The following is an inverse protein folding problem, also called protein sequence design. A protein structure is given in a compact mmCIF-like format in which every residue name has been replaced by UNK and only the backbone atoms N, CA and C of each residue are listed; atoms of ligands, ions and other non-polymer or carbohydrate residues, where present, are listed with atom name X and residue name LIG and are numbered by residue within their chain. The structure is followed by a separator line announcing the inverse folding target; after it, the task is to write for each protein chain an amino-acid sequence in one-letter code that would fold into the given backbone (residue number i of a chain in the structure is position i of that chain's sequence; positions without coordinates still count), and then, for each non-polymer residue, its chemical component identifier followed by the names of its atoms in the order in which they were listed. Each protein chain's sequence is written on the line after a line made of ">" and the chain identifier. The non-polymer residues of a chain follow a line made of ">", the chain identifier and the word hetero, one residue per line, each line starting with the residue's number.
data_IF_858736369117
#
_entry.id   IF_858736369117
#
_cell.length_a   1.000
_cell.length_b   1.000
_cell.length_c   1.000
_cell.angle_alpha   90.00
_cell.angle_beta   90.00
_cell.angle_gamma   90.00
#
_symmetry.space_group_name_H-M   'P 1'
#
loop_
_entity.id
_entity.type
_entity.pdbx_description
1 polymer ?
#
# COMPACT_ATOMS: atom_id res chain seq x y z
N UNK A 1 8.22 -21.62 -4.81
CA UNK A 1 6.74 -21.33 -4.25
C UNK A 1 6.47 -20.22 -4.65
N UNK A 2 5.75 -18.93 -5.21
CA UNK A 2 6.04 -18.00 -5.00
C UNK A 2 4.25 -17.51 -5.29
N UNK A 3 3.94 -17.63 -3.98
CA UNK A 3 2.35 -16.99 -3.27
C UNK A 3 2.89 -15.34 -2.74
N UNK A 4 2.54 -14.76 -3.35
CA UNK A 4 2.06 -13.36 -2.82
C UNK A 4 1.56 -12.34 -4.42
N UNK A 5 1.20 -11.32 -3.63
CA UNK A 5 0.51 -10.54 -4.73
C UNK A 5 -0.78 -10.18 -4.66
N UNK A 6 -1.62 -10.88 -3.02
CA UNK A 6 -3.15 -10.15 -3.27
C UNK A 6 -3.42 -9.60 -1.84
N UNK A 7 -1.85 -9.29 -1.50
CA UNK A 7 -1.93 -8.51 0.27
C UNK A 7 -1.06 -7.56 0.36
N UNK A 8 -0.31 -7.28 -0.54
CA UNK A 8 0.89 -6.75 -0.61
C UNK A 8 0.92 -5.40 -0.15
N UNK A 9 1.07 -4.56 0.60
CA UNK A 9 0.95 -3.32 1.04
C UNK A 9 2.12 -2.79 0.93
N UNK A 10 1.98 -1.54 0.54
CA UNK A 10 3.17 -0.12 0.90
C UNK A 10 3.73 -0.16 2.01
N UNK A 11 3.03 -0.60 3.08
CA UNK A 11 3.57 -0.91 4.62
C UNK A 11 4.78 -1.50 4.47
N UNK A 12 4.30 -2.84 3.56
CA UNK A 12 5.52 -4.21 3.65
C UNK A 12 6.77 -3.80 3.13
N UNK A 13 6.70 -2.99 2.56
CA UNK A 13 7.79 -2.37 1.64
C UNK A 13 9.58 -2.38 2.49
N UNK A 14 9.15 -1.75 3.49
CA UNK A 14 10.25 -1.64 4.54
C UNK A 14 10.98 -2.79 5.29
N UNK A 15 9.93 -3.80 5.56
CA UNK A 15 10.23 -4.81 6.38
C UNK A 15 10.91 -5.75 5.45
N UNK A 16 10.60 -5.85 4.13
CA UNK A 16 10.83 -6.60 2.54
C UNK A 16 12.24 -6.14 2.69
N UNK A 17 12.47 -5.03 2.49
CA UNK A 17 13.99 -4.51 2.27
C UNK A 17 15.30 -4.93 3.44
N UNK A 18 14.89 -4.54 4.83
CA UNK A 18 15.06 -4.63 6.10
C UNK A 18 15.90 -6.45 5.95
N UNK A 19 14.84 -7.54 5.67
CA UNK A 19 14.84 -8.75 5.54
C UNK A 19 15.56 -8.98 4.53
N UNK A 20 15.53 -8.32 3.12
CA UNK A 20 16.83 -8.61 2.05
C UNK A 20 18.09 -8.11 2.34
N UNK A 21 18.45 -6.61 3.30
CA UNK A 21 19.70 -6.49 3.51
C UNK A 21 20.14 -7.23 4.54
N UNK A 22 19.35 -8.08 5.67
CA UNK A 22 19.99 -8.59 6.30
C UNK A 22 20.31 -10.20 5.81
N UNK A 23 19.59 -10.39 4.71
CA UNK A 23 19.87 -12.50 4.27
C UNK A 23 20.84 -11.87 3.41
N UNK A 24 20.97 -10.98 2.41
CA UNK A 24 22.36 -10.54 1.70
C UNK A 24 23.85 -11.12 2.80
N UNK A 25 23.72 -9.89 3.86
CA UNK A 25 24.54 -9.73 4.97
C UNK A 25 24.99 -11.53 5.72
N UNK A 26 24.04 -12.33 5.73
CA UNK A 26 24.34 -13.39 6.57
C UNK A 26 24.78 -14.42 5.28
N UNK A 27 24.17 -14.20 4.07
CA UNK A 27 24.57 -14.91 3.31
C UNK A 27 26.43 -14.38 2.47
N UNK A 28 26.41 -13.56 2.70
CA UNK A 28 28.17 -12.88 2.73
C UNK A 28 28.69 -13.77 3.11
N UNK A 29 28.76 -13.69 4.77
CA UNK A 29 29.45 -14.20 5.32
C UNK A 29 29.86 -15.79 4.94
N UNK A 30 28.83 -16.62 5.00
CA UNK A 30 28.77 -18.10 5.04
C UNK A 30 29.44 -18.08 3.60
N UNK A 31 29.65 -17.53 2.26
CA UNK A 31 29.84 -17.65 1.44
C UNK A 31 31.82 -17.81 1.37
N UNK A 32 32.20 -18.63 1.01
CA UNK A 32 33.98 -18.70 0.88
C UNK A 32 34.41 -18.76 -0.48
N UNK A 33 33.42 -18.16 -1.75
CA UNK A 33 34.18 -17.90 -3.32
C UNK A 33 33.80 -16.09 -2.87
N UNK A 34 35.09 -16.22 -3.57
CA UNK A 34 35.03 -14.26 -3.60
C UNK A 34 34.30 -13.61 -4.63
N UNK A 35 34.58 -13.85 -5.90
CA UNK A 35 33.31 -13.89 -7.21
C UNK A 35 32.03 -13.86 -6.41
N UNK A 36 31.19 -14.47 -6.19
CA UNK A 36 29.69 -14.44 -5.15
C UNK A 36 29.90 -13.34 -3.94
N UNK A 37 30.88 -13.23 -3.01
CA UNK A 37 30.71 -11.74 -2.23
C UNK A 37 30.71 -10.70 -2.95
N UNK A 38 31.34 -10.55 -3.82
CA UNK A 38 31.70 -9.06 -4.49
C UNK A 38 30.47 -8.80 -4.96
N UNK A 39 29.74 -10.01 -5.91
CA UNK A 39 28.41 -9.66 -6.37
C UNK A 39 27.59 -9.13 -5.42
N UNK A 40 27.14 -10.08 -4.03
CA UNK A 40 26.26 -9.80 -3.08
C UNK A 40 26.53 -8.49 -2.64
N UNK A 41 27.80 -7.88 -2.48
CA UNK A 41 28.20 -6.72 -2.07
C UNK A 41 27.77 -5.44 -3.15
N UNK A 42 27.88 -6.03 -4.53
CA UNK A 42 27.47 -5.02 -5.24
C UNK A 42 25.66 -4.71 -5.18
N UNK A 43 24.80 -6.10 -5.03
CA UNK A 43 23.42 -5.83 -4.42
C UNK A 43 22.88 -4.97 -3.19
N UNK A 44 24.11 -5.58 -2.65
CA UNK A 44 23.58 -4.71 -0.66
C UNK A 44 23.68 -3.22 -1.17
N UNK A 45 25.01 -2.92 -1.80
CA UNK A 45 25.22 -1.84 -1.80
C UNK A 45 23.91 -0.73 -2.76
N UNK A 46 23.44 -1.69 -4.03
CA UNK A 46 22.31 -0.93 -4.91
C UNK A 46 21.12 -0.87 -3.72
N UNK A 47 20.47 -2.25 -2.72
CA UNK A 47 19.37 -2.06 -2.32
C UNK A 47 19.52 -1.08 -1.79
N UNK A 48 20.90 -0.53 -0.41
CA UNK A 48 21.02 0.62 0.16
C UNK A 48 20.91 1.86 -0.20
N UNK A 49 21.62 2.04 -1.14
CA UNK A 49 20.74 2.95 -1.85
C UNK A 49 19.48 3.63 -2.23
N UNK A 50 18.64 1.99 -2.62
CA UNK A 50 16.97 2.39 -2.61
C UNK A 50 16.20 2.95 -1.25
N UNK A 51 17.31 2.32 -0.23
CA UNK A 51 16.75 2.17 0.94
C UNK A 51 16.84 3.72 1.57
N UNK A 52 17.63 4.50 1.13
CA UNK A 52 17.90 5.80 1.45
C UNK A 52 16.47 6.45 0.80
N UNK A 53 16.57 6.28 -0.52
CA UNK A 53 15.41 6.63 -1.34
C UNK A 53 14.04 6.62 -0.57
N UNK A 54 14.02 5.57 0.23
CA UNK A 54 12.43 5.51 1.04
C UNK A 54 12.71 6.38 1.76
N UNK A 55 13.54 6.39 2.80
CA UNK A 55 13.13 7.59 3.78
C UNK A 55 13.18 8.39 3.58
N UNK A 56 13.72 8.99 2.10
CA UNK A 56 13.35 10.47 1.35
C UNK A 56 11.63 10.56 1.21
N UNK A 57 11.23 9.58 1.06
CA UNK A 57 9.54 9.71 0.71
C UNK A 57 8.89 9.77 2.09
N UNK A 58 8.05 10.59 2.27
CA UNK A 58 6.85 10.59 4.09
C UNK A 58 6.01 9.17 3.33
N UNK A 59 5.90 8.85 2.30
CA UNK A 59 4.76 7.91 1.92
C UNK A 59 5.24 6.65 2.76
N UNK A 60 6.31 5.91 2.52
CA UNK A 60 6.72 4.78 3.14
C UNK A 60 6.86 4.69 4.66
N UNK A 61 7.58 5.86 5.20
CA UNK A 61 7.23 6.41 6.70
C UNK A 61 6.21 6.38 7.39
N UNK A 62 4.74 7.26 6.56
CA UNK A 62 3.32 7.25 7.06
C UNK A 62 2.53 5.87 6.58
N UNK A 63 2.94 4.93 5.32
CA UNK A 63 2.42 3.69 5.62
C UNK A 63 2.57 2.82 6.70
N UNK A 64 3.89 2.81 6.86
CA UNK A 64 4.67 1.79 8.37
C UNK A 64 3.73 2.42 9.62
N UNK A 65 3.72 3.92 9.70
CA UNK A 65 3.03 4.35 11.24
C UNK A 65 1.59 4.02 11.39
N UNK A 66 0.56 4.09 9.53
CA UNK A 66 -0.44 3.68 9.43
C UNK A 66 -1.16 2.20 9.90
N UNK A 67 -0.28 1.41 9.63
CA UNK A 67 -0.13 -0.37 9.92
C UNK A 67 -0.39 0.09 11.34
N UNK A 68 -1.68 -0.92 11.79
CA UNK A 68 -2.05 -0.89 13.46
C UNK A 68 -1.09 -2.34 13.92
N UNK A 69 -0.48 -3.12 13.33
CA UNK A 69 0.89 -4.01 13.99
C UNK A 69 2.10 -3.22 14.13
N UNK A 70 2.74 -1.95 13.66
CA UNK A 70 4.28 -2.03 13.09
C UNK A 70 3.99 -0.49 13.77
N UNK A 71 3.25 0.47 13.54
CA UNK A 71 3.70 1.65 13.92
C UNK A 71 4.97 2.50 14.13
N UNK A 72 5.10 3.85 15.05
CA UNK A 72 6.41 3.86 15.54
C UNK A 72 7.68 2.89 15.91
N UNK A 73 6.78 2.11 16.95
CA UNK A 73 7.65 0.99 17.05
C UNK A 73 8.84 -0.06 16.55
N UNK A 74 7.59 -0.21 15.30
CA UNK A 74 8.65 -0.90 14.27
C UNK A 74 10.34 -0.27 13.81
N UNK A 75 9.45 1.80 13.44
CA UNK A 75 10.81 2.28 13.34
C UNK A 75 11.50 2.54 14.00
N UNK A 76 11.29 2.90 15.32
CA UNK A 76 12.26 3.00 16.03
C UNK A 76 13.33 2.01 16.62
N UNK A 77 12.74 0.49 16.18
CA UNK A 77 13.63 -0.40 16.59
C UNK A 77 14.55 -0.55 15.27
N UNK A 78 14.10 -0.21 14.14
CA UNK A 78 14.62 -0.96 12.99
C UNK A 78 16.08 -0.13 12.72
N UNK A 79 15.75 1.69 13.43
CA UNK A 79 16.12 2.56 13.10
C UNK A 79 17.40 2.71 14.64
N UNK A 80 17.74 2.49 15.46
CA UNK A 80 17.96 2.30 16.71
C UNK A 80 19.15 3.50 16.81
N UNK A 81 20.00 3.35 16.13
CA UNK A 81 21.42 3.98 15.53
C UNK A 81 21.02 5.13 15.09
N UNK A 82 20.11 5.19 14.31
CA UNK A 82 19.64 6.14 13.46
C UNK A 82 18.47 7.28 14.04
N UNK A 83 18.49 8.02 15.54
CA UNK A 83 17.55 8.69 15.13
C UNK A 83 17.20 9.76 14.85
N UNK A 84 18.03 10.47 14.09
CA UNK A 84 17.85 11.87 12.96
C UNK A 84 16.72 10.99 11.66
N UNK A 85 16.71 9.99 11.29
CA UNK A 85 15.85 9.41 10.54
C UNK A 85 14.36 8.99 11.04
N UNK A 86 14.58 8.74 12.22
CA UNK A 86 13.18 8.75 13.43
C UNK A 86 12.52 10.13 13.10
N UNK A 87 13.35 10.97 13.71
CA UNK A 87 12.85 12.44 13.83
C UNK A 87 12.68 13.34 12.44
N UNK A 88 13.14 12.98 11.58
CA UNK A 88 12.75 13.36 9.94
C UNK A 88 11.57 12.91 10.13
N UNK A 89 11.23 11.59 9.75
CA UNK A 89 10.24 11.05 9.24
C UNK A 89 9.29 11.48 10.19
N UNK A 90 9.16 11.82 11.82
CA UNK A 90 7.91 12.23 12.60
C UNK A 90 7.73 13.80 11.94
N UNK A 91 8.85 14.55 11.77
CA UNK A 91 8.35 15.33 11.13
C UNK A 91 7.76 15.78 9.78
N UNK A 92 7.81 14.83 8.92
CA UNK A 92 7.53 15.16 7.71
C UNK A 92 6.14 14.28 7.59
N UNK A 93 6.02 12.60 7.91
CA UNK A 93 4.26 12.20 8.53
C UNK A 93 3.85 13.32 9.01
N UNK A 94 4.06 14.08 10.37
CA UNK A 94 3.32 14.87 10.80
C UNK A 94 2.92 16.52 9.89
N UNK A 95 3.64 16.73 9.06
CA UNK A 95 3.35 18.01 8.00
C UNK A 95 2.38 17.17 7.22
N UNK A 96 2.56 16.02 5.96
CA UNK A 96 1.77 15.96 5.70
C UNK A 96 0.30 15.53 6.08
N UNK A 97 0.33 14.80 7.43
CA UNK A 97 -1.03 14.87 8.10
C UNK A 97 -1.47 16.52 8.37
N UNK A 98 -0.99 17.78 8.84
CA UNK A 98 -1.50 19.37 8.96
C UNK A 98 -1.82 19.61 7.08
N UNK A 99 -1.29 19.50 6.58
CA UNK A 99 -1.27 20.28 5.08
C UNK A 99 -2.13 19.76 4.61
N UNK A 100 -2.50 17.82 4.25
CA UNK A 100 -3.57 17.53 3.53
C UNK A 100 -4.42 17.06 4.14
N UNK A 101 -5.00 16.65 5.08
CA UNK A 101 -5.41 15.83 6.36
C UNK A 101 -6.45 16.66 7.35
N UNK A 102 -5.89 17.17 8.08
CA UNK A 102 -5.92 18.20 9.38
C UNK A 102 -7.25 19.02 9.35
N UNK A 103 -7.13 19.50 7.61
CA UNK A 103 -8.28 20.52 7.57
C UNK A 103 -8.77 20.00 6.74
N UNK A 104 -9.05 18.85 6.26
CA UNK A 104 -9.69 18.16 4.87
C UNK A 104 -11.65 17.98 5.67
N UNK A 105 -11.56 18.15 7.20
CA UNK A 105 -13.15 18.46 7.34
C UNK A 105 -14.25 19.11 6.89
N UNK A 106 -13.53 20.29 6.37
CA UNK A 106 -14.00 21.21 5.38
C UNK A 106 -14.11 20.59 3.72
N UNK A 107 -13.92 19.76 3.20
CA UNK A 107 -13.74 19.08 1.88
C UNK A 107 -14.59 17.80 1.13
N UNK A 108 -15.10 16.79 2.52
CA UNK A 108 -15.80 15.63 2.35
C UNK A 108 -17.52 15.73 2.92
N UNK A 109 -17.78 16.93 2.56
CA UNK A 109 -19.47 16.60 3.22
C UNK A 109 -20.20 15.91 2.18
N UNK A 110 -19.60 15.58 1.24
CA UNK A 110 -20.08 14.93 0.01
C UNK A 110 -20.34 13.18 0.21
N UNK A 111 -20.60 12.56 1.23
CA UNK A 111 -20.63 11.03 1.30
C UNK A 111 -21.29 11.35 2.47
N UNK A 112 -22.34 11.48 2.87
CA UNK A 112 -23.61 11.92 3.70
C UNK A 112 -24.13 10.37 2.90
N UNK A 113 -24.24 9.58 3.42
CA UNK A 113 -25.49 8.91 3.37
C UNK A 113 -27.11 9.65 3.49
N UNK A 114 -28.07 9.93 2.41
CA UNK A 114 -28.74 10.87 2.92
C UNK A 114 -29.40 9.50 3.50
N UNK A 115 -29.43 9.32 4.78
CA UNK A 115 -29.71 8.70 5.82
C UNK A 115 -31.95 9.27 5.76
N UNK A 116 -32.16 8.42 4.73
CA UNK A 116 -33.81 8.41 5.16
C UNK A 116 -33.90 8.87 5.99
N UNK A 117 -34.89 9.86 7.13
CA UNK A 117 -35.14 9.78 8.04
C UNK A 117 -36.60 9.05 8.14
N UNK A 118 -36.23 7.87 8.42
CA UNK A 118 -37.57 6.66 9.05
C UNK A 118 -37.96 7.76 10.49
N UNK A 119 -39.18 7.92 10.75
CA UNK A 119 -39.60 8.75 12.33
C UNK A 119 -39.38 8.20 13.15
N UNK A 120 -38.20 8.18 14.12
CA UNK A 120 -38.51 6.84 15.03
C UNK A 120 -38.74 8.38 16.14
N UNK A 121 -39.61 8.28 16.80
CA UNK A 121 -39.98 8.87 17.73
C UNK A 121 -39.19 8.23 19.30
N UNK A 122 -39.00 9.52 20.19
CA UNK A 122 -38.08 9.37 21.47
C UNK A 122 -37.18 10.30 21.97
N UNK A 123 -37.84 11.34 22.46
CA UNK A 123 -37.02 12.15 23.25
C UNK A 123 -35.89 12.07 23.81
N UNK A 124 -34.35 12.74 23.46
CA UNK A 124 -33.39 11.61 23.91
C UNK A 124 -33.74 11.69 25.84
N UNK A 125 -33.11 10.84 26.41
CA UNK A 125 -33.16 10.38 27.53
C UNK A 125 -32.30 11.11 28.48
N UNK A 126 -33.01 12.06 29.45
CA UNK A 126 -31.62 13.20 29.76
C UNK A 126 -30.54 12.19 30.17
N UNK A 127 -30.25 10.51 30.87
CA UNK A 127 -29.36 9.24 30.55
C UNK A 127 -28.23 9.49 29.59
N UNK A 128 -29.14 9.64 28.60
CA UNK A 128 -28.05 9.48 26.97
C UNK A 128 -27.41 10.94 26.65
N UNK A 129 -28.01 11.76 26.93
CA UNK A 129 -27.82 13.14 26.70
C UNK A 129 -26.30 13.33 27.78
N UNK A 130 -26.65 12.82 29.06
CA UNK A 130 -24.96 12.98 29.79
C UNK A 130 -24.31 11.90 29.48
N UNK A 131 -24.46 10.51 29.44
CA UNK A 131 -23.54 9.85 28.79
C UNK A 131 -23.20 10.24 27.60
N UNK A 132 -23.47 10.87 26.86
CA UNK A 132 -22.78 11.39 25.63
C UNK A 132 -21.62 12.86 25.62
N UNK A 133 -22.28 13.33 27.27
CA UNK A 133 -21.27 14.36 27.63
C UNK A 133 -19.83 13.75 28.34
N UNK A 134 -20.22 12.77 29.07
CA UNK A 134 -19.34 12.45 29.70
C UNK A 134 -18.19 11.68 28.80
N UNK A 135 -18.88 10.67 27.67
CA UNK A 135 -17.96 10.20 26.60
C UNK A 135 -17.23 11.83 25.58
N UNK A 136 -17.78 13.24 25.49
CA UNK A 136 -17.34 13.98 24.98
C UNK A 136 -16.20 14.24 26.05
N UNK A 137 -16.41 14.10 27.42
CA UNK A 137 -15.70 14.96 28.17
C UNK A 137 -14.29 13.71 28.18
N UNK A 138 -14.18 12.57 28.20
CA UNK A 138 -13.03 11.52 28.04
C UNK A 138 -12.86 11.45 26.68
N UNK A 139 -13.13 11.53 25.73
CA UNK A 139 -12.55 11.76 24.46
C UNK A 139 -12.55 13.71 23.97
N UNK A 140 -11.47 14.55 24.52
CA UNK A 140 -11.03 15.86 23.91
C UNK A 140 -11.39 15.62 22.50
N UNK A 141 -12.55 16.34 22.23
CA UNK A 141 -12.88 16.25 20.61
C UNK A 141 -11.54 17.30 19.91
N UNK A 142 -10.54 18.13 20.82
CA UNK A 142 -9.98 18.73 20.45
C UNK A 142 -8.67 18.37 20.80
N UNK A 143 -7.85 16.98 20.76
CA UNK A 143 -6.93 16.31 20.76
C UNK A 143 -7.11 15.97 19.07
N UNK A 144 -5.19 16.18 18.55
CA UNK A 144 -5.12 15.41 17.28
C UNK A 144 -5.51 14.42 17.03
N UNK A 145 -6.19 14.05 16.21
CA UNK A 145 -6.78 12.32 16.16
C UNK A 145 -5.55 11.76 15.46
N UNK A 146 -4.18 12.14 14.99
CA UNK A 146 -3.06 11.54 14.64
C UNK A 146 -2.27 11.13 15.80
N UNK A 147 -2.24 12.21 17.16
CA UNK A 147 -1.19 11.90 18.38
C UNK A 147 -2.23 10.66 19.14
N UNK A 148 -3.38 11.02 19.21
CA UNK A 148 -3.95 9.84 19.82
C UNK A 148 -4.18 8.53 19.28
N UNK A 149 -4.01 7.94 18.30
CA UNK A 149 -3.67 7.22 17.37
C UNK A 149 -2.21 6.90 17.35
N UNK A 150 -1.12 7.65 17.61
CA UNK A 150 0.24 7.36 17.96
C UNK A 150 0.35 6.69 19.24
N UNK A 151 -0.27 7.29 20.42
CA UNK A 151 -0.31 6.95 21.57
C UNK A 151 -1.41 5.41 21.90
N UNK A 152 -2.00 5.00 21.22
CA UNK A 152 -2.37 3.66 21.13
C UNK A 152 -1.76 2.56 21.31
N UNK A 153 -1.82 1.23 21.70
CA UNK A 153 -1.34 0.16 21.57
C UNK A 153 -1.04 -0.37 20.34
N UNK A 154 -0.07 -1.20 19.74
CA UNK A 154 0.21 -2.32 18.74
C UNK A 154 -1.00 -2.92 18.65
N UNK A 155 -1.65 -3.14 17.20
CA UNK A 155 -2.78 -3.69 17.35
C UNK A 155 -2.18 -4.99 15.75
N UNK A 156 -2.64 -6.22 16.66
CA UNK A 156 -1.73 -7.48 15.98
C UNK A 156 -3.26 -7.17 14.32
N UNK A 157 -3.21 -6.87 13.49
CA UNK A 157 -3.76 -6.94 12.33
C UNK A 157 -3.54 -7.19 10.84
N UNK A 158 -3.97 -8.52 10.40
CA UNK A 158 -4.10 -9.05 9.38
C UNK A 158 -3.91 -8.03 8.00
N UNK A 159 -4.32 -7.69 8.25
CA UNK A 159 -4.95 -6.76 6.49
C UNK A 159 -5.60 -4.93 7.40
N UNK A 160 -4.22 -4.30 7.10
CA UNK A 160 -4.51 -2.98 7.88
C UNK A 160 -5.40 -1.60 6.67
N UNK A 161 -5.70 -1.97 5.90
CA UNK A 161 -6.18 -1.15 4.96
C UNK A 161 -8.12 -1.92 4.97
N UNK A 162 -8.10 -2.71 5.56
CA UNK A 162 -9.50 -3.25 5.54
C UNK A 162 -9.57 -3.08 7.14
N UNK A 163 -8.71 -2.86 8.03
CA UNK A 163 -9.36 -2.04 9.46
C UNK A 163 -9.57 -0.75 9.42
N UNK A 164 -8.79 0.17 8.72
CA UNK A 164 -9.39 1.72 8.45
C UNK A 164 -10.42 1.33 7.57
N UNK A 165 -11.00 0.73 6.63
CA UNK A 165 -12.13 0.60 6.18
C UNK A 165 -13.33 0.69 7.03
N UNK A 166 -13.50 -0.25 8.32
CA UNK A 166 -13.96 -0.49 9.32
C UNK A 166 -15.17 0.64 9.88
N UNK A 167 -16.25 0.71 9.82
CA UNK A 167 -17.05 1.66 10.04
C UNK A 167 -16.93 2.07 11.76
N UNK A 168 -16.34 1.59 12.65
CA UNK A 168 -15.62 1.66 13.65
C UNK A 168 -14.76 2.63 13.78
N UNK A 169 -13.40 2.57 12.97
CA UNK A 169 -12.20 3.41 12.74
C UNK A 169 -12.39 4.80 12.19
N UNK A 170 -13.64 4.45 11.34
CA UNK A 170 -13.65 6.08 10.56
C UNK A 170 -14.54 6.98 11.14
N UNK A 171 -15.11 6.10 12.28
CA UNK A 171 -16.23 7.25 13.28
C UNK A 171 -15.26 7.35 14.29
N UNK A 172 -14.23 7.10 14.68
CA UNK A 172 -13.39 6.79 15.57
C UNK A 172 -12.04 8.29 15.04
N UNK A 173 -11.64 7.78 14.03
CA UNK A 173 -10.81 8.42 13.23
C UNK A 173 -10.97 9.34 12.41
N UNK A 174 -11.85 10.34 11.99
CA UNK A 174 -12.10 10.54 10.45
C UNK A 174 -11.37 11.04 9.65
N UNK A 175 -10.58 12.01 9.82
CA UNK A 175 -9.50 12.72 8.90
C UNK A 175 -8.31 11.61 8.68
N UNK A 176 -8.24 10.54 10.04
CA UNK A 176 -6.74 9.95 9.70
C UNK A 176 -7.34 8.50 8.86
N UNK A 177 -8.49 8.32 9.20
CA UNK A 177 -8.93 7.05 8.17
C UNK A 177 -8.56 7.16 6.73
N UNK A 178 -9.01 8.75 6.22
CA UNK A 178 -8.61 8.76 4.96
C UNK A 178 -7.20 8.62 4.47
N UNK A 179 -6.61 9.76 5.39
CA UNK A 179 -5.00 9.07 5.37
C UNK A 179 -4.73 8.14 5.14
N UNK A 180 -5.25 7.03 6.23
CA UNK A 180 -4.53 6.01 5.85
C UNK A 180 -5.13 4.80 4.64
N UNK A 181 -6.55 5.39 4.41
CA UNK A 181 -6.59 4.81 3.13
C UNK A 181 -6.50 5.37 1.87
N UNK A 182 -5.92 6.27 1.66
CA UNK A 182 -4.92 6.99 0.16
C UNK A 182 -3.68 6.33 0.42
N UNK A 183 -2.78 6.31 1.69
CA UNK A 183 -1.98 5.75 1.42
C UNK A 183 -1.51 4.23 1.37
N UNK A 184 -2.29 3.64 1.96
CA UNK A 184 -2.42 2.26 2.69
C UNK A 184 -2.83 1.34 0.92
N UNK A 185 -3.56 2.30 0.11
CA UNK A 185 -4.42 2.07 -1.06
C UNK A 185 -3.36 1.91 -2.18
N UNK A 186 -1.96 2.84 -2.21
CA UNK A 186 -1.03 2.81 -3.14
C UNK A 186 -0.35 1.67 -3.41
N UNK A 187 -0.43 0.88 -4.59
CA UNK A 187 -0.03 -0.65 -5.32
C UNK A 187 1.46 -0.25 -4.77
N UNK A 188 2.29 -0.92 -3.86
CA UNK A 188 3.83 -0.94 -3.63
C UNK A 188 4.53 -1.24 -4.62
N UNK A 189 3.96 -2.02 -5.73
CA UNK A 189 4.80 -1.87 -7.16
C UNK A 189 3.82 -1.82 -8.32
N UNK A 190 4.35 -1.19 -9.49
CA UNK A 190 3.49 -1.52 -10.53
C UNK A 190 3.28 -3.25 -11.51
N UNK A 191 4.03 -4.01 -10.87
CA UNK A 191 3.95 -5.26 -11.53
C UNK A 191 2.62 -6.20 -11.40
N UNK A 192 0.96 -5.44 -10.75
CA UNK A 192 0.25 -5.75 -10.85
C UNK A 192 -0.59 -5.02 -12.38
N UNK A 193 0.06 -4.22 -13.23
CA UNK A 193 -0.76 -4.06 -14.24
C UNK A 193 -0.10 -4.74 -15.31
N UNK A 194 1.30 -4.48 -15.00
CA UNK A 194 2.28 -5.64 -15.92
C UNK A 194 1.99 -6.71 -15.83
N UNK A 195 1.28 -7.46 -15.23
CA UNK A 195 1.03 -9.10 -14.89
C UNK A 195 -0.59 -9.19 -16.02
N UNK A 196 -1.45 -8.01 -15.48
CA UNK A 196 -2.60 -7.66 -16.23
C UNK A 196 -2.57 -7.53 -17.73
N UNK A 197 -1.44 -6.90 -18.24
CA UNK A 197 -1.06 -6.71 -19.64
C UNK A 197 -0.35 -8.07 -19.72
N UNK A 198 -0.06 -8.73 -19.03
CA UNK A 198 0.62 -10.26 -19.76
C UNK A 198 -0.22 -11.04 -20.24
N UNK A 199 -0.78 -10.84 -19.13
CA UNK A 199 -2.61 -12.28 -19.59
C UNK A 199 -3.29 -11.18 -20.85
N UNK A 200 -3.00 -9.93 -20.61
CA UNK A 200 -4.03 -9.52 -22.39
C UNK A 200 -3.42 -9.92 -23.18
N UNK A 201 -1.91 -9.55 -23.47
CA UNK A 201 -1.16 -10.14 -24.56
C UNK A 201 -1.34 -11.52 -25.12
N UNK A 202 -1.52 -12.74 -24.13
CA UNK A 202 -2.05 -14.10 -24.12
C UNK A 202 -2.87 -13.75 -24.79
N UNK A 203 -4.15 -13.11 -24.56
CA UNK A 203 -5.79 -13.18 -25.52
C UNK A 203 -5.92 -12.91 -26.55
N UNK A 204 -4.38 -12.06 -27.20
CA UNK A 204 -4.90 -11.48 -28.70
C UNK A 204 -4.03 -12.76 -29.10
N UNK A 205 -3.34 -13.70 -28.87
CA UNK A 205 -2.61 -14.43 -29.40
C UNK A 205 -3.77 -15.74 -29.66
N UNK A 206 -4.27 -16.09 -29.05
CA UNK A 206 -5.05 -17.01 -28.92
C UNK A 206 -6.29 -16.94 -29.47
N UNK A 207 -6.49 -15.44 -30.13
CA UNK A 207 -7.39 -15.15 -31.00
C UNK A 207 -7.35 -14.53 -32.39
N UNK A 208 -6.39 -15.53 -33.23
CA UNK A 208 -5.93 -15.65 -34.48
C UNK A 208 -6.92 -16.98 -35.44
N UNK A 209 -8.09 -16.60 -35.67
CA UNK A 209 -7.94 -18.10 -37.03
C UNK A 209 -7.29 -17.45 -38.24
N UNK A 210 -6.35 -17.75 -38.23
CA UNK A 210 -5.72 -17.58 -39.98
C UNK A 210 -5.24 -19.30 -39.63
N UNK A 211 -6.15 -20.21 -39.84
CA UNK A 211 -6.18 -21.72 -39.83
C UNK A 211 -5.74 -21.72 -41.98
N UNK A 212 -4.51 -21.28 -41.80
CA UNK A 212 -4.00 -21.69 -43.54
C UNK A 212 -4.83 -23.55 -43.56
N UNK A 213 -5.68 -23.05 -44.22
CA UNK A 213 -6.30 -24.58 -44.69
C UNK A 213 -5.62 -24.96 -45.75
N UNK A 214 -4.56 -25.12 -46.44
CA UNK A 214 -4.20 -25.90 -47.36
C UNK A 214 -5.36 -26.63 -48.27
N UNK A 215 -5.98 -26.33 -48.76
CA UNK A 215 -6.79 -26.62 -49.94
C UNK A 215 -6.48 -27.37 -51.18
N UNK A 216 -5.92 -28.65 -51.99
CA UNK A 216 -5.85 -28.74 -52.76
C UNK A 216 -6.58 -29.40 -53.56
N UNK A 217 -7.23 -29.19 -54.56
CA UNK A 217 -8.10 -30.36 -55.38
C UNK A 217 -6.70 -30.52 -56.80
N UNK A 218 -7.27 -31.54 -57.32
CA UNK A 218 -6.22 -32.01 -58.28
C UNK A 218 -6.90 -31.32 -59.86
N UNK A 219 -5.57 -31.67 -60.79
CA UNK A 219 -5.72 -32.03 -61.98
C UNK A 219 -6.38 -31.57 -63.09
N UNK A 220 -5.84 -30.77 -63.38
CA UNK A 220 -5.75 -30.94 -65.25
C UNK A 220 -5.53 -29.09 -66.27
N UNK A 221 -4.59 -29.32 -66.78
CA UNK A 221 -4.71 -29.27 -68.13
C UNK A 221 -3.68 -27.77 -68.29
N UNK A 222 -2.35 -27.39 -68.79
CA UNK A 222 -1.97 -26.19 -69.59
C UNK A 222 -2.15 -24.74 -69.55
N UNK A 223 -0.54 -24.46 -69.87
CA UNK A 223 -0.37 -23.53 -70.66
C UNK A 223 0.53 -22.03 -70.06
N UNK A 224 1.29 -21.93 -69.83
CA UNK A 224 2.18 -20.61 -70.82
C UNK A 224 1.76 -19.36 -70.74
N UNK A 225 2.02 -18.82 -70.09
CA UNK A 225 2.65 -17.16 -70.38
C UNK A 225 2.89 -16.17 -69.15
N UNK A 226 4.22 -16.16 -69.18
CA UNK A 226 4.80 -14.84 -68.90
C UNK A 226 4.62 -13.65 -69.86
N UNK A 227 4.28 -12.32 -69.19
CA UNK A 227 4.26 -11.10 -69.67
C UNK A 227 4.45 -10.52 -68.08
N UNK A 228 5.60 -9.25 -68.45
CA UNK A 228 5.37 -8.61 -67.41
C UNK A 228 5.05 -7.16 -68.27
N UNK A 229 4.69 -6.02 -67.39
CA UNK A 229 5.36 -4.50 -67.12
C UNK A 229 4.90 -3.86 -65.79
#
# INVERSE_FOLDING_TARGET
>A
MANEGMGDSISDVLPTMDYLLHHIEASKEATTQPYLATMMEAAWAKLADYYELTEDSPVYSAATVLHPSLKWVYMEKTWEDRNEWIEKAKARVGELWRETYKSTTSFCSVFRPSSAQGPSTGRPNGYKMWVKEQKATIFNMDDDEYEVYCREPVLMVPDPLKWWLESAQRRRFPNLSLMAIDILSIAPMSTETERLFSKAKLTERSNSPFRMLLYRPGSNGYSLRCSGF
#
